data_IF_078282129970
#
_entry.id   IF_078282129970
#
_cell.length_a   1.000
_cell.length_b   1.000
_cell.length_c   1.000
_cell.angle_alpha   90.00
_cell.angle_beta   90.00
_cell.angle_gamma   90.00
#
_symmetry.space_group_name_H-M   'P 1'
#
loop_
_entity.id
_entity.type
_entity.pdbx_description
1 polymer ?
#
# COMPACT_ATOMS: atom_id res chain seq x y z
N UNK A 1 7.54 10.38 -7.39
CA UNK A 1 7.24 9.25 -7.25
C UNK A 1 5.62 9.01 -7.57
N UNK A 2 4.73 10.28 -6.68
CA UNK A 2 3.13 10.42 -7.13
C UNK A 2 2.93 10.41 -8.44
N UNK A 3 3.22 10.73 -9.25
CA UNK A 3 2.65 10.70 -10.83
C UNK A 3 3.33 9.36 -11.43
N UNK A 4 4.80 8.75 -10.95
CA UNK A 4 5.11 7.66 -11.52
C UNK A 4 3.73 6.32 -10.87
N UNK A 5 3.87 6.26 -9.36
CA UNK A 5 2.97 5.44 -8.63
C UNK A 5 1.35 5.61 -9.60
N UNK A 6 0.93 7.11 -9.86
CA UNK A 6 -0.46 6.64 -10.66
C UNK A 6 -0.45 6.38 -11.92
N UNK A 7 0.37 6.79 -12.64
CA UNK A 7 0.71 6.03 -14.09
C UNK A 7 0.91 4.40 -13.99
N UNK A 8 1.51 4.30 -13.39
CA UNK A 8 2.29 2.55 -13.05
C UNK A 8 0.62 2.03 -12.52
N UNK A 9 -0.05 2.11 -11.52
CA UNK A 9 -0.83 1.88 -11.07
C UNK A 9 -2.25 1.76 -12.45
N UNK A 10 -2.85 2.84 -13.20
CA UNK A 10 -3.59 2.43 -14.30
C UNK A 10 -5.01 3.06 -13.98
N UNK A 11 -5.47 3.06 -14.55
CA UNK A 11 -7.16 2.46 -14.31
C UNK A 11 -7.85 1.30 -13.87
N UNK A 12 -8.37 0.77 -12.61
CA UNK A 12 -8.44 -0.38 -12.44
C UNK A 12 -10.19 -0.35 -12.25
N UNK A 13 -10.97 -1.21 -12.84
CA UNK A 13 -12.03 -2.25 -11.80
C UNK A 13 -12.44 -2.34 -10.60
N UNK A 14 -11.09 -2.65 -10.28
CA UNK A 14 -11.36 -3.60 -8.75
C UNK A 14 -10.57 -2.74 -7.64
N UNK A 15 -10.60 -3.14 -6.73
CA UNK A 15 -9.76 -2.17 -5.39
C UNK A 15 -8.60 -2.32 -5.07
N UNK A 16 -8.30 -1.68 -4.55
CA UNK A 16 -6.93 -1.24 -4.18
C UNK A 16 -7.01 -1.49 -2.56
N UNK A 17 -6.03 -2.05 -1.71
CA UNK A 17 -5.27 -2.09 -0.47
C UNK A 17 -4.09 -1.37 -0.43
N UNK A 18 -4.12 -0.77 0.72
CA UNK A 18 -3.29 0.65 0.72
C UNK A 18 -2.52 0.18 2.30
N UNK A 19 -1.47 -0.28 2.05
CA UNK A 19 -1.12 -0.38 3.71
C UNK A 19 0.14 0.95 3.68
N UNK A 20 0.41 1.29 5.32
CA UNK A 20 1.10 2.48 6.00
C UNK A 20 0.98 3.85 5.06
N UNK A 21 -0.10 4.20 4.85
CA UNK A 21 -1.12 4.95 4.24
C UNK A 21 -0.28 6.39 4.27
N UNK A 22 0.44 6.81 5.73
CA UNK A 22 0.48 7.81 6.70
C UNK A 22 -0.42 8.69 6.72
N UNK A 23 -0.17 10.11 5.73
CA UNK A 23 -1.23 11.45 5.69
C UNK A 23 -2.05 11.18 4.25
N UNK A 24 -2.16 10.07 3.86
CA UNK A 24 -2.95 9.86 2.27
C UNK A 24 -1.88 10.76 1.20
N UNK A 25 -0.98 10.55 1.12
CA UNK A 25 -0.06 11.34 0.25
C UNK A 25 -0.39 10.62 -1.25
N UNK A 26 -0.03 9.24 -1.03
CA UNK A 26 -0.19 8.49 -2.32
C UNK A 26 -1.90 8.03 -2.27
N UNK A 27 -2.50 8.05 -1.32
CA UNK A 27 -4.40 7.63 -1.15
C UNK A 27 -4.81 8.02 -2.11
N UNK A 28 -4.93 9.28 -2.10
CA UNK A 28 -5.77 10.55 -2.60
C UNK A 28 -5.49 10.64 -4.41
N UNK A 29 -4.26 10.62 -4.53
CA UNK A 29 -4.41 9.98 -6.32
C UNK A 29 -4.52 8.76 -6.76
N UNK A 30 -4.17 7.56 -5.89
CA UNK A 30 -4.46 6.09 -6.70
C UNK A 30 -5.30 6.45 -6.21
N UNK A 31 -6.66 6.52 -5.25
CA UNK A 31 -8.22 6.83 -4.99
C UNK A 31 -8.98 6.65 -6.42
N UNK A 32 -8.13 7.50 -7.21
CA UNK A 32 -9.05 8.06 -8.25
C UNK A 32 -8.85 7.00 -9.43
N UNK A 33 -7.94 6.43 -9.56
CA UNK A 33 -7.95 5.50 -10.22
C UNK A 33 -8.49 3.88 -10.32
N UNK A 34 -9.04 3.18 -8.79
CA UNK A 34 -9.76 2.19 -8.72
C UNK A 34 -11.14 2.20 -8.01
N UNK A 35 -12.15 1.25 -8.51
CA UNK A 35 -13.40 1.49 -7.51
C UNK A 35 -13.14 1.72 -5.86
N UNK A 36 -12.57 1.58 -5.18
CA UNK A 36 -12.14 1.71 -3.90
C UNK A 36 -11.18 1.52 -3.05
N UNK A 37 -11.01 1.79 -1.99
CA UNK A 37 -9.52 2.28 -1.31
C UNK A 37 -9.94 1.51 0.19
N UNK A 38 -9.26 0.34 0.41
CA UNK A 38 -9.28 0.39 2.02
C UNK A 38 -7.46 0.78 2.48
N UNK A 39 -7.38 1.69 3.49
CA UNK A 39 -6.36 2.04 3.46
C UNK A 39 -6.12 1.84 5.01
N UNK A 40 -4.85 1.81 5.37
CA UNK A 40 -4.44 1.36 6.94
C UNK A 40 -3.11 2.16 7.46
N UNK A 41 -3.17 3.04 9.07
CA UNK A 41 -1.94 3.48 9.30
C UNK A 41 -2.38 3.34 10.64
N UNK A 42 -1.16 3.62 11.44
CA UNK A 42 -0.87 3.07 12.63
C UNK A 42 -0.83 4.39 13.70
N UNK A 43 -0.62 5.23 13.17
CA UNK A 43 -0.29 6.65 13.58
C UNK A 43 -1.14 7.58 13.63
N UNK A 44 -2.05 7.77 14.65
CA UNK A 44 -3.57 8.60 15.18
C UNK A 44 -3.36 9.61 14.47
N UNK A 45 -2.04 10.39 14.55
CA UNK A 45 -1.89 11.77 13.83
C UNK A 45 -1.61 11.60 12.21
N UNK A 46 -1.30 10.83 12.00
CA UNK A 46 -1.34 10.33 10.40
C UNK A 46 -2.67 10.79 9.69
N UNK A 47 -3.68 9.43 10.44
CA UNK A 47 -4.85 9.07 10.31
C UNK A 47 -6.19 10.17 10.21
N UNK A 48 -6.15 11.10 10.99
CA UNK A 48 -6.48 12.49 11.30
C UNK A 48 -5.99 12.99 10.07
N UNK A 49 -4.86 13.21 9.58
CA UNK A 49 -4.65 14.08 8.79
C UNK A 49 -4.91 13.87 7.70
N UNK A 50 -4.98 12.37 7.46
CA UNK A 50 -5.22 11.38 6.18
C UNK A 50 -7.17 11.53 5.53
N UNK A 51 -7.60 11.88 6.88
CA UNK A 51 -9.21 11.93 6.50
C UNK A 51 -9.23 13.15 6.35
N UNK A 52 -8.79 14.41 7.21
CA UNK A 52 -8.52 16.05 6.33
C UNK A 52 -8.35 15.76 5.07
N UNK A 53 -7.39 15.33 4.54
CA UNK A 53 -7.20 15.85 3.18
C UNK A 53 -8.13 14.76 2.16
N UNK A 54 -8.59 13.30 2.74
CA UNK A 54 -9.69 13.39 1.81
C UNK A 54 -10.76 13.78 1.77
N UNK A 55 -11.54 14.27 3.15
CA UNK A 55 -12.81 15.69 2.73
C UNK A 55 -12.31 16.82 1.86
N UNK A 56 -11.31 16.88 2.03
CA UNK A 56 -10.58 18.68 1.15
C UNK A 56 -10.33 18.03 0.33
N UNK A 57 -10.43 17.26 -0.21
CA UNK A 57 -10.54 16.66 -1.80
C UNK A 57 -11.24 16.36 -2.10
N UNK A 58 -12.20 15.97 -1.79
CA UNK A 58 -13.89 15.37 -2.24
C UNK A 58 -13.54 13.71 -2.44
N UNK A 59 -12.83 13.10 -1.92
CA UNK A 59 -12.34 11.74 -2.05
C UNK A 59 -13.31 10.88 -1.35
N UNK A 60 -14.14 10.03 -1.56
CA UNK A 60 -15.23 9.56 -0.56
C UNK A 60 -15.32 7.65 -1.28
N UNK A 61 -14.59 7.63 -1.71
CA UNK A 61 -14.07 5.95 -2.02
C UNK A 61 -13.05 5.20 -1.48
N UNK A 62 -12.76 5.55 -0.48
CA UNK A 62 -11.70 5.54 0.74
C UNK A 62 -12.00 5.02 1.98
N UNK A 63 -12.30 3.96 2.74
CA UNK A 63 -12.25 3.59 3.85
C UNK A 63 -10.33 3.66 4.30
N UNK A 64 -10.63 4.65 5.31
CA UNK A 64 -9.34 4.72 6.00
C UNK A 64 -9.59 4.02 7.53
N UNK A 65 -8.49 2.94 8.03
CA UNK A 65 -8.77 1.96 9.14
C UNK A 65 -7.56 2.42 9.93
N UNK A 66 -7.45 3.24 11.37
CA UNK A 66 -6.07 2.87 12.19
C UNK A 66 -6.05 1.53 12.46
N UNK A 67 -5.03 0.84 11.98
CA UNK A 67 -4.44 -0.80 12.01
C UNK A 67 -3.12 -0.75 11.53
N UNK A 68 -2.49 -1.07 11.86
CA UNK A 68 -0.98 -2.05 11.60
C UNK A 68 -1.24 -2.76 10.59
N UNK A 69 0.00 -2.89 9.73
CA UNK A 69 -0.04 -4.12 8.85
C UNK A 69 -0.02 -5.46 8.91
N UNK A 70 0.11 -5.49 10.56
CA UNK A 70 0.19 -7.26 11.14
C UNK A 70 -1.27 -6.98 11.15
N UNK A 71 -1.61 -6.05 12.05
CA UNK A 71 -3.26 -6.44 12.60
C UNK A 71 -4.02 -6.72 10.92
N UNK A 72 -3.90 -5.88 10.24
CA UNK A 72 -4.93 -6.21 8.76
C UNK A 72 -4.40 -7.52 8.72
N UNK A 73 -3.21 -7.86 8.21
CA UNK A 73 -2.97 -9.31 7.97
C UNK A 73 -3.59 -10.21 8.98
N UNK A 74 -3.30 -10.23 10.06
CA UNK A 74 -4.69 -11.14 10.81
C UNK A 74 -5.54 -11.36 10.86
N UNK A 75 -6.41 -9.97 10.69
CA UNK A 75 -7.50 -9.69 10.67
C UNK A 75 -7.97 -10.96 8.94
N UNK A 76 -7.34 -10.40 7.76
CA UNK A 76 -7.43 -10.65 6.37
C UNK A 76 -7.40 -12.52 6.53
N UNK A 77 -6.71 -12.59 7.63
CA UNK A 77 -6.07 -14.23 7.81
C UNK A 77 -7.46 -14.66 8.75
N UNK A 78 -8.05 -14.40 9.35
CA UNK A 78 -9.10 -14.30 10.27
C UNK A 78 -8.95 -15.13 11.15
N UNK A 79 -7.33 -14.55 11.89
CA UNK A 79 -6.78 -15.02 13.06
C UNK A 79 -7.67 -14.93 14.23
N UNK A 80 -8.14 -13.45 14.27
CA UNK A 80 -8.92 -13.07 15.53
C UNK A 80 -9.76 -11.47 14.87
N UNK A 81 -11.06 -11.18 15.39
CA UNK A 81 -11.36 -10.77 15.14
C UNK A 81 -11.21 -8.84 15.54
N UNK A 82 -11.39 -7.84 15.04
CA UNK A 82 -11.09 -6.35 15.34
C UNK A 82 -11.97 -5.90 15.28
N UNK A 83 -11.96 -5.10 16.36
CA UNK A 83 -12.74 -3.82 16.70
C UNK A 83 -13.24 -2.91 15.52
N UNK A 84 -11.96 -2.18 15.28
CA UNK A 84 -12.19 -1.15 14.00
C UNK A 84 -12.77 -1.91 13.04
N UNK A 85 -12.54 -2.86 12.78
CA UNK A 85 -13.24 -3.63 11.51
C UNK A 85 -14.47 -3.95 11.59
N UNK A 86 -14.83 -3.79 12.93
CA UNK A 86 -16.62 -4.42 12.64
C UNK A 86 -17.29 -4.11 11.84
N UNK A 87 -17.65 -2.43 11.41
CA UNK A 87 -18.38 -1.93 10.88
C UNK A 87 -18.05 -2.33 9.07
N UNK A 88 -16.79 -2.80 9.31
CA UNK A 88 -16.71 -3.24 7.78
C UNK A 88 -16.93 -4.51 7.02
N UNK A 89 -17.02 -4.53 6.26
CA UNK A 89 -17.71 -5.50 5.37
C UNK A 89 -16.32 -5.95 4.19
N UNK A 90 -15.27 -6.63 4.98
CA UNK A 90 -14.04 -7.07 4.14
C UNK A 90 -14.26 -7.65 3.12
N UNK A 91 -15.45 -8.57 2.57
CA UNK A 91 -15.84 -9.41 1.60
C UNK A 91 -16.32 -8.92 0.62
N UNK A 92 -16.53 -7.42 0.93
CA UNK A 92 -17.39 -6.91 -0.21
C UNK A 92 -16.35 -6.02 -0.82
N UNK A 93 -14.73 -6.27 -0.67
CA UNK A 93 -14.03 -5.71 -1.29
C UNK A 93 -13.53 -6.77 -2.68
N UNK A 94 -12.90 -6.54 -3.92
CA UNK A 94 -12.24 -7.33 -4.96
C UNK A 94 -11.17 -6.73 -5.11
N UNK A 95 -9.97 -7.07 -4.38
CA UNK A 95 -8.79 -6.55 -4.03
C UNK A 95 -7.58 -6.78 -5.20
N UNK A 96 -7.37 -6.22 -6.49
CA UNK A 96 -7.13 -7.00 -7.09
C UNK A 96 -5.12 -6.23 -7.33
N UNK A 97 -5.18 -5.22 -6.39
CA UNK A 97 -3.57 -4.57 -6.29
C UNK A 97 -3.25 -3.97 -4.61
N UNK A 98 -2.36 -4.04 -4.43
CA UNK A 98 -1.75 -3.44 -2.93
C UNK A 98 -0.57 -2.59 -3.46
N UNK A 99 -0.48 -1.57 -2.46
CA UNK A 99 0.00 -0.66 -2.47
C UNK A 99 0.95 -0.67 -0.78
N UNK A 100 2.03 -0.52 -0.93
CA UNK A 100 2.87 -0.53 0.45
C UNK A 100 4.00 0.57 0.10
N UNK A 101 3.88 1.36 1.14
CA UNK A 101 5.77 2.33 1.53
C UNK A 101 5.66 2.21 2.89
N UNK A 102 6.22 1.13 3.47
CA UNK A 102 6.75 0.99 4.59
C UNK A 102 7.90 1.34 4.77
N UNK A 103 7.69 0.95 6.06
CA UNK A 103 9.31 2.35 7.15
C UNK A 103 10.46 1.07 6.72
N UNK A 104 11.65 2.07 6.87
CA UNK A 104 12.84 1.35 6.36
C UNK A 104 13.18 0.29 6.45
N UNK A 105 12.31 -0.64 7.18
CA UNK A 105 12.80 -2.13 7.81
C UNK A 105 12.31 -3.28 6.80
N UNK A 106 11.71 -2.35 5.55
CA UNK A 106 10.46 -3.08 4.93
C UNK A 106 9.64 -3.74 5.61
N UNK A 107 8.84 -4.64 4.65
CA UNK A 107 7.54 -5.02 5.10
C UNK A 107 8.06 -6.62 5.95
N UNK A 108 7.38 -6.62 7.03
CA UNK A 108 7.23 -7.67 7.48
C UNK A 108 7.18 -9.16 7.51
N UNK A 109 7.65 -10.78 7.21
CA UNK A 109 7.38 -11.79 6.77
C UNK A 109 6.06 -12.01 6.45
N UNK A 110 5.04 -11.69 7.45
CA UNK A 110 3.87 -12.15 7.37
C UNK A 110 3.04 -10.62 6.69
N UNK A 111 3.19 -10.15 6.36
CA UNK A 111 2.63 -8.99 5.30
C UNK A 111 3.24 -8.99 4.38
N UNK A 112 4.37 -9.45 3.72
CA UNK A 112 5.25 -9.44 2.69
C UNK A 112 3.84 -11.29 2.00
N UNK A 113 3.86 -11.97 3.22
CA UNK A 113 3.66 -13.34 2.45
C UNK A 113 1.85 -12.84 2.10
N UNK A 114 1.07 -11.97 3.00
CA UNK A 114 -0.04 -11.39 2.25
C UNK A 114 -0.20 -10.52 0.89
N UNK A 115 0.96 -10.24 0.72
CA UNK A 115 0.86 -9.19 -0.49
C UNK A 115 0.99 -9.91 -1.83
N UNK A 116 1.69 -11.51 -1.40
CA UNK A 116 1.51 -12.83 -2.88
C UNK A 116 0.00 -12.97 -2.90
N UNK A 117 -1.21 -12.50 -2.36
CA UNK A 117 -2.15 -12.68 -3.03
C UNK A 117 -2.73 -12.05 -4.24
N UNK A 118 -2.17 -10.80 -4.23
CA UNK A 118 -2.70 -9.91 -5.36
C UNK A 118 -1.91 -9.80 -6.60
N UNK A 119 -2.72 -9.62 -7.64
CA UNK A 119 -2.20 -10.11 -9.17
C UNK A 119 -0.95 -8.51 -9.12
N UNK A 120 -1.41 -7.53 -8.27
CA UNK A 120 -0.14 -6.26 -8.52
C UNK A 120 0.07 -5.75 -7.17
N UNK A 121 1.52 -5.46 -7.43
CA UNK A 121 2.25 -5.16 -6.04
C UNK A 121 3.19 -4.10 -6.35
N UNK A 122 2.57 -2.52 -5.92
CA UNK A 122 3.11 -1.24 -5.97
C UNK A 122 3.90 -1.03 -4.80
N UNK A 123 5.08 -0.96 -4.72
CA UNK A 123 6.05 -1.12 -3.49
C UNK A 123 6.70 0.25 -3.94
N UNK A 124 6.57 0.99 -3.14
CA UNK A 124 7.49 2.33 -2.44
C UNK A 124 8.48 2.10 -1.45
N UNK A 125 9.66 2.48 -1.47
CA UNK A 125 10.83 2.26 -0.43
C UNK A 125 11.56 3.11 -0.67
N UNK A 126 12.26 3.60 0.41
CA UNK A 126 13.00 4.34 0.81
C UNK A 126 14.53 3.72 1.53
N UNK A 127 15.02 2.47 1.12
CA UNK A 127 16.00 1.64 1.29
C UNK A 127 15.75 0.59 0.52
N UNK A 128 16.42 0.47 -0.98
CA UNK A 128 17.08 -0.18 -1.49
C UNK A 128 17.01 -1.78 -1.21
N UNK A 129 17.79 -2.09 -0.34
CA UNK A 129 18.33 -3.27 0.95
C UNK A 129 17.17 -3.70 0.80
N UNK A 130 15.93 -3.59 1.98
CA UNK A 130 15.12 -4.41 2.92
C UNK A 130 14.31 -4.52 1.28
N UNK A 131 14.25 -3.13 0.48
CA UNK A 131 13.02 -3.97 -0.76
C UNK A 131 13.10 -4.96 -1.80
N UNK A 132 15.01 -4.93 -2.02
CA UNK A 132 15.90 -6.20 -2.63
C UNK A 132 15.29 -7.39 -1.58
N UNK A 133 15.52 -7.24 -0.39
CA UNK A 133 15.17 -8.54 0.38
C UNK A 133 13.49 -9.30 0.34
N UNK A 134 12.85 -8.11 0.15
CA UNK A 134 10.98 -8.36 0.04
C UNK A 134 10.97 -9.01 -1.41
N UNK A 135 11.79 -8.36 -2.17
CA UNK A 135 11.30 -8.84 -3.74
C UNK A 135 12.04 -10.22 -3.68
N UNK A 136 13.20 -10.99 -2.84
CA UNK A 136 13.63 -12.05 -3.34
C UNK A 136 12.51 -13.34 -2.83
N UNK A 137 11.61 -12.38 -1.73
CA UNK A 137 10.53 -13.37 -1.01
C UNK A 137 9.41 -13.45 -1.85
N UNK A 138 9.16 -12.64 -3.06
CA UNK A 138 7.88 -12.62 -4.16
C UNK A 138 8.13 -13.30 -5.23
N UNK A 139 9.70 -13.03 -5.61
CA UNK A 139 10.56 -13.79 -6.41
C UNK A 139 9.70 -14.81 -7.70
N UNK A 140 9.44 -15.78 -6.79
CA UNK A 140 8.58 -17.06 -7.17
C UNK A 140 7.04 -17.09 -7.59
N UNK A 141 6.65 -16.10 -6.86
CA UNK A 141 4.91 -15.56 -7.51
C UNK A 141 4.83 -14.46 -8.26
N UNK A 142 5.58 -13.51 -8.19
CA UNK A 142 5.51 -12.03 -8.77
C UNK A 142 7.08 -12.10 -9.88
N UNK A 143 6.87 -11.07 -10.91
CA UNK A 143 8.33 -10.76 -11.53
C UNK A 143 8.01 -8.98 -11.60
N UNK A 144 9.37 -8.10 -11.45
CA UNK A 144 9.14 -7.02 -11.80
C UNK A 144 8.89 -7.02 -13.51
N UNK A 145 7.93 -5.91 -13.25
CA UNK A 145 7.28 -5.23 -14.47
C UNK A 145 7.41 -4.04 -14.84
N UNK A 146 8.03 -2.94 -13.76
CA UNK A 146 8.28 -1.22 -13.69
C UNK A 146 9.13 -1.34 -12.38
N UNK A 147 10.15 -0.30 -12.91
CA UNK A 147 11.05 0.02 -11.61
C UNK A 147 11.70 1.62 -11.93
N UNK A 148 11.27 2.20 -11.02
CA UNK A 148 12.12 3.45 -10.61
C UNK A 148 12.94 3.51 -9.58
N UNK A 149 13.91 4.79 -10.09
CA UNK A 149 14.67 5.08 -8.73
C UNK A 149 14.35 7.08 -8.63
N UNK A 150 14.06 7.31 -7.38
CA UNK A 150 13.86 8.83 -7.35
C UNK A 150 15.06 9.60 -6.19
N UNK A 151 15.50 10.41 -6.87
CA UNK A 151 16.53 11.31 -6.45
C UNK A 151 15.73 12.23 -5.54
N UNK A 152 15.37 12.30 -4.45
CA UNK A 152 14.27 13.68 -3.45
C UNK A 152 15.37 13.84 -2.20
N UNK A 153 16.42 13.23 -2.25
CA UNK A 153 17.39 14.02 -1.13
C UNK A 153 19.05 14.05 -1.81
N UNK A 154 19.13 15.17 -2.72
CA UNK A 154 20.13 14.97 -3.35
C UNK A 154 21.36 15.74 -2.61
N UNK A 155 22.77 14.65 -3.26
CA UNK A 155 24.05 14.98 -1.74
C UNK A 155 23.75 14.31 -0.73
N UNK A 156 23.03 13.53 -0.56
CA UNK A 156 23.12 12.09 0.18
C UNK A 156 22.97 10.71 -0.27
N UNK A 157 22.79 9.70 0.99
CA UNK A 157 22.82 8.43 0.60
C UNK A 157 21.37 8.05 0.11
N UNK A 158 20.62 9.15 0.39
CA UNK A 158 18.94 7.99 0.48
C UNK A 158 18.77 8.52 -0.31
N UNK A 159 18.14 6.79 -1.16
CA UNK A 159 17.28 7.06 -2.32
C UNK A 159 15.63 6.38 -2.08
N UNK A 160 15.41 6.79 -2.96
CA UNK A 160 13.91 6.28 -2.88
C UNK A 160 13.35 5.45 -4.29
N UNK A 161 13.03 4.11 -3.85
CA UNK A 161 12.81 3.01 -5.07
C UNK A 161 11.26 3.03 -5.09
N UNK A 162 10.79 2.72 -6.34
CA UNK A 162 9.85 2.10 -6.73
C UNK A 162 9.35 1.30 -7.54
N UNK A 163 8.67 0.07 -7.75
CA UNK A 163 8.50 -1.05 -8.11
C UNK A 163 7.02 -1.44 -8.04
N UNK A 164 6.90 -2.29 -9.56
CA UNK A 164 5.52 -2.42 -10.06
C UNK A 164 5.91 -4.18 -10.46
N UNK A 165 5.78 -5.37 -9.27
CA UNK A 165 5.47 -6.27 -9.18
C UNK A 165 4.21 -6.84 -9.76
N UNK A 166 4.27 -7.78 -10.71
CA UNK A 166 3.01 -8.14 -11.27
C UNK A 166 3.01 -9.82 -10.93
N UNK A 167 1.82 -10.60 -10.93
CA UNK A 167 1.68 -12.36 -10.35
C UNK A 167 2.61 -12.49 -12.15
N UNK A 168 3.17 -13.88 -11.58
CA UNK A 168 3.52 -14.74 -12.82
C UNK A 168 2.16 -15.66 -13.45
#
# INVERSE_FOLDING_TARGET
MLGWAYDVLGERDDDLLELYCGNGNFTLPLATRVRKVLATEISKTSVNAALANLADNGIDNVTLVRLSAEELTEALNEVRPFRRLADIDLKSYDFGSVFVDPPRAGMDPDTCELTRRFERILYISCNPETLAQNIAQLHDSHRIERCALFDQFPYTHHMESGVLLVRR
#
